data_IF_446357813125
#
_entry.id   IF_446357813125
#
_cell.length_a   1.000
_cell.length_b   1.000
_cell.length_c   1.000
_cell.angle_alpha   90.00
_cell.angle_beta   90.00
_cell.angle_gamma   90.00
#
_symmetry.space_group_name_H-M   'P 1'
#
loop_
_entity.id
_entity.type
_entity.pdbx_description
1 polymer ?
#
# COMPACT_ATOMS: atom_id res chain seq x y z
N UNK A 1 6.47 4.11 -33.72
CA UNK A 1 5.74 2.83 -33.45
C UNK A 1 6.44 2.09 -31.88
N UNK A 2 6.41 2.57 -31.31
CA UNK A 2 8.00 2.28 -30.04
C UNK A 2 7.41 1.91 -28.76
N UNK A 3 6.13 1.32 -28.48
CA UNK A 3 6.12 1.29 -27.34
C UNK A 3 6.04 0.00 -27.04
N UNK A 4 6.70 -0.62 -27.18
CA UNK A 4 6.78 -2.11 -26.88
C UNK A 4 8.23 -2.91 -26.22
N UNK A 5 9.04 -1.48 -26.06
CA UNK A 5 9.92 -1.41 -25.44
C UNK A 5 10.62 -1.86 -24.13
N UNK A 6 9.61 -1.61 -23.36
CA UNK A 6 9.96 -1.22 -21.87
C UNK A 6 9.94 -1.90 -20.81
N UNK A 7 8.85 -3.17 -21.35
CA UNK A 7 7.87 -4.07 -19.79
C UNK A 7 8.88 -5.12 -19.37
N UNK A 8 9.86 -5.75 -20.50
CA UNK A 8 11.06 -6.66 -20.10
C UNK A 8 11.46 -6.96 -18.86
N UNK A 9 11.56 -5.75 -17.69
CA UNK A 9 11.93 -6.16 -16.59
C UNK A 9 11.06 -6.25 -15.45
N UNK A 10 10.28 -6.66 -15.26
CA UNK A 10 9.34 -8.05 -14.05
C UNK A 10 9.96 -9.11 -14.02
N UNK A 11 11.39 -9.41 -14.24
CA UNK A 11 12.14 -10.73 -13.83
C UNK A 11 12.20 -10.42 -12.71
N UNK A 12 11.69 -10.56 -11.52
CA UNK A 12 12.11 -11.49 -10.31
C UNK A 12 12.43 -12.79 -10.73
N UNK A 13 13.80 -13.32 -10.35
CA UNK A 13 14.58 -14.70 -10.75
C UNK A 13 13.63 -16.12 -9.53
N UNK A 14 12.95 -16.23 -10.12
CA UNK A 14 12.60 -17.77 -10.05
C UNK A 14 13.91 -18.74 -10.68
N UNK A 15 14.56 -19.01 -9.62
CA UNK A 15 15.90 -20.19 -9.85
C UNK A 15 15.24 -21.50 -9.92
N UNK A 16 14.96 -21.85 -10.90
CA UNK A 16 14.90 -23.54 -11.05
C UNK A 16 16.13 -24.27 -10.77
N UNK A 17 16.38 -25.04 -9.34
CA UNK A 17 17.27 -26.06 -8.87
C UNK A 17 17.14 -26.95 -9.56
N UNK A 18 17.28 -27.43 -11.30
CA UNK A 18 17.39 -28.83 -12.11
C UNK A 18 18.50 -29.26 -11.08
N UNK A 19 17.97 -30.87 -10.42
CA UNK A 19 18.87 -31.44 -9.78
C UNK A 19 19.54 -32.29 -10.26
N UNK A 20 20.39 -32.68 -10.93
CA UNK A 20 21.09 -33.55 -11.51
C UNK A 20 22.54 -34.06 -11.29
N UNK A 21 22.73 -34.96 -10.94
CA UNK A 21 24.37 -35.68 -10.57
C UNK A 21 24.70 -36.46 -11.69
N UNK A 22 25.99 -36.03 -11.72
CA UNK A 22 27.14 -37.10 -11.53
C UNK A 22 28.66 -36.30 -11.48
N UNK A 23 29.39 -37.21 -11.17
CA UNK A 23 30.82 -37.21 -11.15
C UNK A 23 31.71 -37.67 -11.82
N UNK A 24 32.70 -37.56 -12.66
CA UNK A 24 34.04 -38.77 -13.02
C UNK A 24 35.20 -37.86 -13.06
N UNK A 25 36.43 -38.40 -13.03
CA UNK A 25 37.90 -37.48 -12.93
C UNK A 25 38.63 -37.44 -14.48
N UNK A 26 39.87 -36.83 -14.45
CA UNK A 26 40.95 -36.78 -14.59
C UNK A 26 41.45 -36.59 -16.01
N UNK A 27 42.60 -35.71 -16.11
CA UNK A 27 43.72 -35.16 -16.47
C UNK A 27 44.12 -35.42 -18.00
N UNK A 28 45.30 -34.56 -17.89
CA UNK A 28 46.60 -34.81 -18.62
C UNK A 28 46.48 -34.57 -20.09
N UNK A 29 46.86 -33.21 -21.28
CA UNK A 29 48.28 -33.23 -21.73
C UNK A 29 48.41 -31.85 -22.29
N UNK A 30 49.55 -30.90 -22.00
CA UNK A 30 50.87 -31.44 -22.95
C UNK A 30 50.71 -30.77 -24.42
N UNK A 31 51.91 -30.10 -25.22
CA UNK A 31 53.15 -29.19 -24.55
C UNK A 31 53.48 -28.31 -25.02
N UNK A 32 54.26 -27.86 -25.08
CA UNK A 32 55.48 -26.81 -26.19
C UNK A 32 54.92 -25.40 -26.74
N UNK A 33 55.84 -24.14 -27.13
CA UNK A 33 56.81 -23.94 -26.88
C UNK A 33 57.56 -23.41 -28.72
N UNK A 34 58.05 -22.36 -28.70
CA UNK A 34 58.33 -21.06 -28.11
C UNK A 34 58.25 -20.04 -29.27
N UNK A 35 58.98 -18.65 -29.33
CA UNK A 35 60.20 -18.41 -28.85
C UNK A 35 60.47 -16.62 -29.43
N UNK A 36 61.02 -15.78 -29.43
CA UNK A 36 62.61 -14.96 -28.78
C UNK A 36 62.97 -14.10 -28.43
N UNK A 37 63.34 -13.22 -28.59
CA UNK A 37 63.92 -11.79 -28.76
C UNK A 37 64.10 -10.54 -27.63
N UNK A 38 64.38 -10.34 -26.80
CA UNK A 38 64.25 -8.96 -26.57
C UNK A 38 66.05 -8.51 -26.53
N UNK A 39 66.78 -7.02 -26.64
CA UNK A 39 66.94 -6.93 -24.69
C UNK A 39 67.07 -5.62 -24.19
N UNK A 40 67.00 -5.42 -23.23
CA UNK A 40 67.76 -3.92 -22.19
C UNK A 40 67.68 -2.44 -22.80
N UNK A 41 66.87 -1.61 -21.83
CA UNK A 41 67.62 -1.93 -20.25
C UNK A 41 66.40 -1.09 -19.27
N UNK A 42 66.32 -1.85 -18.33
CA UNK A 42 66.87 -2.06 -17.12
C UNK A 42 67.11 -0.29 -16.13
N UNK A 43 67.12 0.09 -14.99
CA UNK A 43 66.57 -0.68 -14.23
C UNK A 43 66.60 0.41 -12.50
N UNK A 44 64.72 0.55 -12.13
CA UNK A 44 65.17 -0.36 -10.36
C UNK A 44 64.27 -0.54 -9.44
N UNK A 45 64.35 -0.87 -8.25
CA UNK A 45 62.92 -1.03 -7.54
C UNK A 45 63.17 -1.35 -6.04
N UNK A 46 62.39 -1.07 -4.97
CA UNK A 46 61.61 -1.60 -3.84
C UNK A 46 60.83 -1.46 -3.19
N UNK A 47 60.22 -2.43 -2.53
CA UNK A 47 59.27 -2.07 -1.57
C UNK A 47 59.42 -1.75 -0.19
N UNK A 48 58.68 -0.82 0.70
CA UNK A 48 57.95 -1.19 1.95
C UNK A 48 56.97 -0.44 2.11
N UNK A 49 56.56 -0.36 3.37
CA UNK A 49 55.50 -0.13 4.33
C UNK A 49 56.06 0.98 5.56
N UNK A 50 55.54 1.99 5.64
CA UNK A 50 55.80 2.41 7.35
C UNK A 50 53.92 2.09 8.22
N UNK A 51 54.40 2.12 9.43
CA UNK A 51 53.52 2.33 10.62
C UNK A 51 53.54 3.30 11.52
N UNK A 52 52.93 4.52 11.82
CA UNK A 52 52.99 4.97 13.43
C UNK A 52 54.13 6.09 13.88
N UNK A 53 54.43 7.22 14.28
CA UNK A 53 53.44 7.74 15.25
C UNK A 53 53.76 9.00 15.56
N UNK A 54 53.18 9.54 16.00
CA UNK A 54 52.97 11.21 17.29
C UNK A 54 53.64 12.74 16.40
N UNK A 55 52.67 13.59 16.95
CA UNK A 55 52.97 14.74 16.40
C UNK A 55 52.14 15.65 17.74
N UNK A 56 52.74 16.38 18.28
CA UNK A 56 51.88 16.89 20.01
C UNK A 56 51.94 18.67 19.84
N UNK A 57 50.52 19.05 20.15
CA UNK A 57 50.19 20.05 20.55
C UNK A 57 50.72 21.49 20.68
N UNK A 58 50.28 22.65 20.09
CA UNK A 58 50.08 23.46 20.71
C UNK A 58 48.52 24.53 20.71
N UNK A 59 48.57 25.21 21.74
CA UNK A 59 46.65 25.06 21.88
C UNK A 59 46.69 26.77 21.48
N UNK A 60 45.64 27.05 20.94
CA UNK A 60 44.85 28.38 21.56
C UNK A 60 43.28 28.48 21.46
N UNK A 61 42.93 29.18 22.48
CA UNK A 61 41.57 28.92 22.94
C UNK A 61 40.83 30.55 22.64
N UNK A 62 39.81 31.19 22.18
CA UNK A 62 38.54 31.24 22.99
C UNK A 62 37.17 31.10 22.15
N UNK A 63 36.14 30.91 22.88
CA UNK A 63 35.48 30.91 24.26
C UNK A 63 34.17 30.77 24.36
N UNK A 64 33.46 30.15 25.41
CA UNK A 64 31.98 30.37 26.36
C UNK A 64 31.32 29.61 25.38
N UNK A 65 30.94 28.19 26.35
CA UNK A 65 30.10 27.24 26.00
C UNK A 65 29.72 26.95 27.18
N UNK A 66 29.04 27.24 28.68
CA UNK A 66 28.15 26.99 29.35
C UNK A 66 26.41 28.22 29.11
N UNK A 67 25.52 27.01 28.47
CA UNK A 67 24.38 27.58 28.77
C UNK A 67 23.57 26.68 28.91
N UNK A 68 23.37 25.59 30.20
CA UNK A 68 22.30 24.00 29.89
C UNK A 68 21.35 24.67 29.67
N UNK A 69 20.45 24.96 28.30
CA UNK A 69 18.74 24.68 27.93
C UNK A 69 18.27 23.53 28.19
N UNK A 70 17.95 23.42 29.78
CA UNK A 70 17.25 22.23 30.10
C UNK A 70 15.96 22.64 29.56
N UNK A 71 15.93 21.49 28.78
CA UNK A 71 14.33 21.59 27.98
C UNK A 71 12.96 21.49 29.11
N UNK A 72 12.82 22.40 29.33
CA UNK A 72 11.19 23.20 30.06
C UNK A 72 9.78 22.00 29.09
N UNK A 73 9.89 20.93 30.18
CA UNK A 73 9.09 20.17 29.82
C UNK A 73 7.72 21.15 30.44
N UNK A 74 6.71 21.98 29.73
CA UNK A 74 5.77 22.69 29.63
C UNK A 74 4.84 22.17 31.08
N UNK A 75 4.75 22.44 31.99
CA UNK A 75 4.21 22.00 33.27
C UNK A 75 3.55 20.88 33.25
N UNK A 76 3.38 20.45 33.03
CA UNK A 76 2.54 18.41 33.26
C UNK A 76 1.40 19.53 34.36
N UNK A 77 0.09 19.62 33.83
CA UNK A 77 -0.97 19.71 34.75
C UNK A 77 -1.42 18.52 35.57
N UNK A 78 -0.51 18.76 36.52
CA UNK A 78 -0.52 17.36 37.57
C UNK A 78 -2.17 17.63 37.99
N UNK A 79 -3.12 16.99 36.88
CA UNK A 79 -4.11 16.62 37.35
C UNK A 79 -4.28 15.91 38.88
N UNK A 80 -4.72 16.20 39.73
CA UNK A 80 -4.39 15.20 41.07
C UNK A 80 -5.60 14.58 40.66
N UNK A 81 -5.33 13.19 40.99
CA UNK A 81 -6.34 12.10 40.67
C UNK A 81 -7.16 12.11 41.87
N UNK A 82 -8.07 12.63 41.16
CA UNK A 82 -9.45 13.26 41.90
C UNK A 82 -9.92 11.56 42.14
N UNK A 83 -10.15 11.22 43.77
CA UNK A 83 -10.54 9.34 43.30
C UNK A 83 -12.46 9.95 43.02
N UNK A 84 -11.97 8.79 42.18
CA UNK A 84 -13.51 8.80 41.23
C UNK A 84 -13.95 8.12 42.18
N UNK A 85 -15.45 8.90 42.75
CA UNK A 85 -16.78 8.11 43.22
C UNK A 85 -16.95 6.90 42.96
N UNK A 86 -16.89 5.50 43.37
CA UNK A 86 -16.92 4.24 43.73
C UNK A 86 -18.46 4.22 42.92
N UNK A 87 -19.38 4.58 43.94
CA UNK A 87 -20.70 4.84 43.85
C UNK A 87 -21.16 5.50 42.49
N UNK A 88 -21.05 5.90 41.99
CA UNK A 88 -20.91 7.05 40.42
C UNK A 88 -20.65 5.72 39.56
N UNK A 89 -19.11 5.61 39.70
CA UNK A 89 -18.99 4.59 38.27
C UNK A 89 -19.20 3.48 38.40
N UNK A 90 -19.52 2.61 39.63
CA UNK A 90 -20.55 1.19 39.25
C UNK A 90 -21.84 1.39 39.31
N UNK A 91 -22.50 2.33 39.09
CA UNK A 91 -23.80 2.36 38.67
C UNK A 91 -24.18 3.23 37.31
N UNK A 92 -22.60 3.21 36.01
CA UNK A 92 -22.84 3.92 34.82
C UNK A 92 -23.04 2.79 34.21
N UNK A 93 -25.15 3.42 33.45
CA UNK A 93 -25.09 2.52 32.30
C UNK A 93 -24.54 1.22 31.22
N UNK A 94 -25.05 0.28 30.90
CA UNK A 94 -23.99 -0.22 29.97
C UNK A 94 -24.26 0.12 28.60
N UNK A 95 -25.44 1.13 27.92
CA UNK A 95 -25.34 2.08 26.72
C UNK A 95 -24.46 2.95 26.95
N UNK A 96 -24.35 3.72 27.82
CA UNK A 96 -23.60 5.02 28.07
C UNK A 96 -21.82 4.19 28.23
N UNK A 97 -21.64 3.06 28.56
CA UNK A 97 -20.39 2.33 28.47
C UNK A 97 -20.16 1.87 27.26
N UNK A 98 -21.15 1.43 26.29
CA UNK A 98 -20.98 1.41 25.18
C UNK A 98 -20.57 2.39 24.00
N UNK A 99 -21.47 3.43 23.98
CA UNK A 99 -21.36 4.81 23.57
C UNK A 99 -19.77 5.38 23.89
N UNK A 100 -18.63 5.29 25.46
CA UNK A 100 -17.91 6.16 25.25
C UNK A 100 -16.85 4.65 24.88
N UNK A 101 -17.09 3.48 25.00
CA UNK A 101 -15.68 2.42 24.10
C UNK A 101 -16.00 2.33 22.50
N UNK A 102 -17.27 2.48 22.37
CA UNK A 102 -17.43 2.93 20.57
C UNK A 102 -16.83 4.19 20.42
N UNK A 103 -16.22 5.00 21.27
CA UNK A 103 -15.58 6.43 20.42
C UNK A 103 -13.98 5.96 20.89
N UNK A 104 -13.73 5.20 21.32
CA UNK A 104 -12.15 5.30 21.80
C UNK A 104 -11.45 4.19 20.42
N UNK A 105 -10.33 4.31 19.91
CA UNK A 105 -9.55 4.46 19.09
C UNK A 105 -9.37 2.85 18.96
N UNK A 106 -9.81 2.28 17.86
CA UNK A 106 -9.95 0.60 17.99
C UNK A 106 -8.86 -0.25 18.25
N UNK A 107 -7.51 0.24 18.03
CA UNK A 107 -5.84 -0.74 18.95
C UNK A 107 -5.82 -0.32 20.32
N UNK A 108 -6.95 0.67 20.97
CA UNK A 108 -6.87 0.89 22.45
C UNK A 108 -7.49 -0.34 23.18
N UNK A 109 -9.26 -0.45 22.48
CA UNK A 109 -9.37 -1.59 22.84
C UNK A 109 -9.11 -2.73 23.20
N UNK A 110 -8.20 -3.17 22.39
CA UNK A 110 -7.29 -4.62 22.56
C UNK A 110 -6.30 -4.44 24.21
N UNK A 111 -6.00 -3.39 24.74
CA UNK A 111 -5.83 -3.05 26.01
C UNK A 111 -6.90 -3.00 27.00
N UNK A 112 -7.69 -2.29 26.94
CA UNK A 112 -9.10 -2.21 27.76
C UNK A 112 -9.59 -4.19 27.81
N UNK A 113 -9.38 -4.88 27.01
CA UNK A 113 -9.90 -5.87 26.65
C UNK A 113 -8.90 -7.04 28.24
N UNK A 114 -7.77 -6.57 28.54
CA UNK A 114 -6.93 -6.88 29.81
C UNK A 114 -7.08 -6.89 30.99
N UNK A 115 -8.26 -5.93 31.47
CA UNK A 115 -8.86 -5.27 32.75
C UNK A 115 -9.89 -6.07 33.59
N UNK A 116 -10.65 -6.63 32.40
CA UNK A 116 -11.52 -7.52 33.49
C UNK A 116 -12.19 -8.50 32.22
N UNK A 117 -13.04 -9.48 32.71
CA UNK A 117 -13.46 -10.35 32.03
C UNK A 117 -14.64 -10.09 31.11
N UNK A 118 -15.46 -8.67 31.87
CA UNK A 118 -16.69 -8.29 30.72
C UNK A 118 -16.14 -7.81 29.80
N UNK A 119 -15.52 -6.76 29.75
CA UNK A 119 -14.32 -6.08 28.98
C UNK A 119 -13.17 -6.93 28.06
N UNK A 120 -13.02 -8.10 28.14
CA UNK A 120 -12.08 -8.75 27.39
C UNK A 120 -13.21 -9.65 26.30
N UNK A 121 -14.57 -9.96 26.26
CA UNK A 121 -15.85 -10.44 25.92
C UNK A 121 -16.42 -8.82 25.17
N UNK A 122 -16.09 -7.86 25.37
CA UNK A 122 -16.97 -6.74 24.81
C UNK A 122 -16.87 -7.22 23.22
N UNK A 123 -15.69 -7.35 22.22
CA UNK A 123 -15.93 -7.89 21.35
C UNK A 123 -16.68 -8.41 20.33
N UNK A 124 -17.28 -9.30 21.41
CA UNK A 124 -18.59 -10.33 20.90
C UNK A 124 -19.98 -9.87 21.84
N UNK A 125 -19.92 -8.37 22.08
CA UNK A 125 -21.36 -7.91 22.44
C UNK A 125 -21.69 -7.35 21.14
N UNK A 126 -22.89 -7.46 20.97
CA UNK A 126 -23.79 -7.49 20.00
C UNK A 126 -24.52 -5.56 20.26
N UNK A 127 -24.28 -5.60 21.01
CA UNK A 127 -24.49 -3.91 22.02
C UNK A 127 -23.45 -2.76 21.44
N UNK A 128 -22.34 -3.49 22.16
CA UNK A 128 -21.11 -2.38 21.68
C UNK A 128 -20.82 -2.67 20.29
N UNK A 129 -20.90 -3.82 19.51
CA UNK A 129 -21.17 -4.04 17.90
C UNK A 129 -22.18 -2.92 17.69
N UNK A 130 -22.82 -2.79 17.54
CA UNK A 130 -24.44 -1.76 16.95
C UNK A 130 -23.88 -0.57 17.55
N UNK A 131 -23.36 -0.08 18.76
CA UNK A 131 -22.94 1.38 18.79
C UNK A 131 -21.48 1.59 18.16
N UNK A 132 -20.29 0.96 18.19
CA UNK A 132 -19.00 1.12 17.06
C UNK A 132 -19.77 1.46 15.97
N UNK A 133 -21.16 0.35 15.09
CA UNK A 133 -21.04 0.62 13.92
C UNK A 133 -21.47 2.16 13.94
N UNK A 134 -22.36 2.53 14.32
CA UNK A 134 -23.04 3.93 14.38
C UNK A 134 -21.78 4.81 14.58
N UNK A 135 -21.32 4.90 15.11
CA UNK A 135 -19.68 5.69 15.14
C UNK A 135 -18.73 5.70 14.21
N UNK A 136 -18.40 7.27 13.86
CA UNK A 136 -17.96 7.76 12.37
C UNK A 136 -16.47 6.92 12.66
N UNK A 137 -15.45 6.52 11.77
CA UNK A 137 -14.35 6.68 11.67
C UNK A 137 -13.83 7.82 12.55
N UNK A 138 -12.88 7.14 13.58
CA UNK A 138 -11.43 7.57 14.03
C UNK A 138 -10.30 8.41 13.12
N UNK A 139 -10.76 8.10 11.73
CA UNK A 139 -9.95 9.34 10.71
C UNK A 139 -9.07 8.14 9.83
N UNK A 140 -8.64 8.40 8.46
CA UNK A 140 -7.86 7.83 7.58
C UNK A 140 -6.56 7.13 8.08
N UNK A 141 -6.65 5.45 8.28
CA UNK A 141 -5.44 4.64 8.79
C UNK A 141 -4.38 4.32 7.54
N UNK A 142 -3.17 3.94 7.45
CA UNK A 142 -2.38 3.42 6.63
C UNK A 142 -1.80 1.85 7.04
N UNK A 143 -2.33 1.03 6.08
CA UNK A 143 -2.42 -0.75 6.30
C UNK A 143 -0.87 -1.04 5.56
N UNK A 144 0.15 -1.60 6.38
CA UNK A 144 0.94 -1.87 5.32
C UNK A 144 1.47 -3.34 5.28
N UNK A 145 1.50 -4.33 4.80
CA UNK A 145 1.62 -5.30 4.46
C UNK A 145 2.93 -6.03 3.57
N UNK A 146 3.77 -7.03 4.38
CA UNK A 146 5.26 -7.46 4.45
C UNK A 146 5.15 -8.41 4.69
N UNK A 147 5.89 -9.57 3.57
CA UNK A 147 5.86 -10.87 3.48
C UNK A 147 7.04 -11.69 2.43
N UNK A 148 8.15 -11.72 2.99
CA UNK A 148 9.23 -12.36 2.03
C UNK A 148 8.92 -13.73 2.66
N UNK A 149 9.07 -14.62 2.19
CA UNK A 149 9.52 -15.98 2.18
C UNK A 149 10.60 -16.03 3.06
N UNK A 150 11.56 -16.92 4.08
CA UNK A 150 10.61 -17.37 4.46
C UNK A 150 9.73 -16.75 5.90
N UNK A 151 10.11 -15.37 6.36
CA UNK A 151 9.83 -15.05 7.62
C UNK A 151 7.92 -14.99 7.04
N UNK A 152 7.45 -14.84 8.82
CA UNK A 152 6.30 -14.58 9.14
C UNK A 152 5.46 -13.12 8.64
N UNK A 153 4.22 -13.05 8.01
CA UNK A 153 3.85 -12.00 7.66
C UNK A 153 3.67 -10.99 8.65
N UNK A 154 4.27 -9.39 8.15
CA UNK A 154 4.05 -8.36 8.90
C UNK A 154 2.89 -7.44 8.40
N UNK A 155 2.02 -6.91 9.46
CA UNK A 155 1.11 -6.12 8.95
C UNK A 155 1.53 -5.08 10.17
N UNK A 156 1.27 -3.62 9.74
CA UNK A 156 0.95 -2.85 10.63
C UNK A 156 0.36 -1.76 10.53
N UNK A 157 -0.30 -1.13 11.11
CA UNK A 157 -1.63 -0.18 10.75
C UNK A 157 -0.86 1.52 11.20
N UNK A 158 -0.42 2.43 10.40
CA UNK A 158 -0.34 3.57 10.91
C UNK A 158 -1.67 4.71 11.24
N UNK A 159 -1.96 5.35 12.25
CA UNK A 159 -2.77 6.31 12.18
C UNK A 159 -2.54 7.76 11.76
N UNK A 160 -3.13 8.11 10.95
CA UNK A 160 -3.08 9.50 10.67
C UNK A 160 -3.20 10.54 11.87
N UNK A 161 -3.95 10.75 12.09
CA UNK A 161 -4.43 11.89 13.25
C UNK A 161 -3.85 11.16 14.62
N UNK A 162 -3.39 10.16 15.11
CA UNK A 162 -2.86 9.37 16.03
C UNK A 162 -1.38 9.88 15.98
N UNK A 163 -0.67 9.69 14.92
CA UNK A 163 0.54 9.46 13.78
C UNK A 163 1.33 8.24 14.64
N UNK A 164 0.62 7.29 14.87
CA UNK A 164 1.02 6.15 15.90
C UNK A 164 0.86 4.93 15.01
N UNK A 165 1.75 4.03 14.95
CA UNK A 165 2.09 2.56 14.64
C UNK A 165 1.52 1.80 15.12
N UNK A 166 0.53 0.53 14.84
CA UNK A 166 -0.02 -0.44 15.62
C UNK A 166 0.23 -1.77 14.87
N UNK A 167 0.76 -2.89 15.49
CA UNK A 167 1.39 -4.09 15.09
C UNK A 167 -0.01 -5.05 15.22
N UNK A 168 -0.40 -5.71 13.89
CA UNK A 168 -1.40 -6.33 14.08
C UNK A 168 -1.36 -7.86 13.78
N UNK A 169 -1.33 -8.75 14.09
CA UNK A 169 -0.30 -9.91 13.99
C UNK A 169 -1.73 -10.77 12.70
N UNK A 170 -0.96 -11.28 11.91
CA UNK A 170 -1.09 -11.68 10.26
C UNK A 170 -0.61 -13.15 10.57
N UNK A 171 -0.48 -13.47 11.62
CA UNK A 171 -0.39 -15.34 11.53
C UNK A 171 -1.55 -15.75 11.56
N UNK A 172 -2.84 -15.17 11.83
CA UNK A 172 -3.72 -16.38 11.55
C UNK A 172 -4.24 -16.50 10.22
N UNK A 173 -3.64 -15.33 8.61
CA UNK A 173 -3.59 -15.49 7.80
C UNK A 173 -2.85 -17.01 7.02
N UNK A 174 -3.87 -17.98 6.18
CA UNK A 174 -2.36 -18.70 5.46
C UNK A 174 -1.23 -18.29 4.74
N UNK A 175 -0.44 -19.57 4.65
CA UNK A 175 1.33 -19.32 3.69
C UNK A 175 1.12 -18.69 2.69
N UNK A 176 -0.44 -19.19 1.95
CA UNK A 176 -0.20 -18.41 0.26
C UNK A 176 -1.16 -17.15 -0.27
N UNK A 177 -1.47 -16.42 1.41
CA UNK A 177 -2.10 -15.54 1.22
C UNK A 177 -0.88 -14.24 1.46
N UNK A 178 -0.29 -13.51 0.47
CA UNK A 178 0.55 -12.70 -0.64
C UNK A 178 0.72 -11.48 -1.01
N UNK A 179 -0.42 -11.39 -1.82
CA UNK A 179 -0.91 -10.50 -2.57
C UNK A 179 -2.24 -10.03 -1.72
N UNK A 180 -1.78 -8.02 -1.32
CA UNK A 180 -2.27 -7.46 -0.67
C UNK A 180 -3.67 -6.39 -2.22
N UNK A 181 -4.89 -7.15 -2.41
CA UNK A 181 -5.71 -6.57 -3.22
C UNK A 181 -6.21 -5.36 -2.60
N UNK A 182 -6.55 -5.28 -1.14
CA UNK A 182 -6.96 -4.13 -1.09
C UNK A 182 -7.62 -3.74 0.30
N UNK A 183 -8.41 -2.84 0.87
CA UNK A 183 -9.71 -2.72 2.06
C UNK A 183 -10.30 -1.89 1.76
N UNK A 184 -11.93 -2.02 2.69
CA UNK A 184 -13.15 -1.55 2.35
C UNK A 184 -13.74 -1.91 3.62
N UNK A 185 -14.39 -0.76 4.09
CA UNK A 185 -14.95 -1.04 5.03
C UNK A 185 -14.72 -1.66 6.63
N UNK A 186 -13.48 -1.71 6.61
CA UNK A 186 -12.75 -2.71 7.47
C UNK A 186 -12.18 -4.00 7.47
N UNK A 187 -12.82 -4.23 6.40
CA UNK A 187 -12.32 -5.73 5.69
C UNK A 187 -11.02 -5.54 4.97
N UNK A 188 -10.07 -6.55 4.68
CA UNK A 188 -9.13 -6.46 3.83
C UNK A 188 -9.53 -7.57 3.14
N UNK A 189 -8.66 -7.50 1.35
CA UNK A 189 -8.63 -8.59 1.18
C UNK A 189 -7.31 -8.82 0.21
N UNK A 190 -7.22 -10.27 -0.30
CA UNK A 190 -5.74 -10.77 -0.01
C UNK A 190 -6.20 -11.92 -1.04
N UNK A 191 -5.21 -11.95 -1.88
CA UNK A 191 -4.95 -13.20 -3.16
C UNK A 191 -3.14 -13.66 -3.31
N UNK A 192 -3.65 -14.96 -3.34
CA UNK A 192 -2.30 -15.88 -3.45
C UNK A 192 -2.19 -17.26 -4.65
N UNK A 193 -1.21 -18.20 -4.11
CA UNK A 193 -1.35 -19.43 -4.98
C UNK A 193 -1.23 -20.08 -3.88
N UNK A 194 -1.89 -21.12 -3.66
CA UNK A 194 -2.20 -21.94 -2.84
C UNK A 194 -1.82 -23.87 -3.68
N UNK A 195 -0.33 -23.86 -3.85
CA UNK A 195 0.16 -24.82 -4.57
C UNK A 195 0.21 -24.13 -6.53
N UNK A 196 -0.71 -24.39 -7.03
CA UNK A 196 -1.14 -24.09 -8.60
C UNK A 196 -2.09 -23.63 -8.37
N UNK A 197 -2.65 -23.43 -7.38
CA UNK A 197 -4.39 -23.05 -7.52
C UNK A 197 -4.62 -21.78 -7.12
N UNK A 198 -4.66 -20.32 -8.01
CA UNK A 198 -5.05 -18.83 -7.36
C UNK A 198 -6.12 -19.21 -6.12
N UNK A 199 -6.05 -18.50 -5.39
CA UNK A 199 -7.37 -18.25 -4.42
C UNK A 199 -7.29 -16.80 -4.08
N UNK A 200 -8.31 -16.55 -3.28
CA UNK A 200 -8.57 -14.70 -2.85
C UNK A 200 -9.17 -15.31 -1.40
N UNK A 201 -8.57 -14.47 -0.58
CA UNK A 201 -9.75 -14.16 0.92
C UNK A 201 -9.93 -12.99 1.33
N UNK A 202 -10.52 -12.66 2.39
CA UNK A 202 -11.31 -11.89 2.57
C UNK A 202 -11.07 -11.46 4.35
N UNK A 203 -10.42 -10.78 5.00
CA UNK A 203 -10.37 -10.69 6.76
C UNK A 203 -10.87 -9.57 6.93
N UNK A 204 -11.18 -9.98 8.27
CA UNK A 204 -11.10 -8.29 9.56
C UNK A 204 -10.29 -8.60 10.24
N UNK A 205 -9.04 -7.88 10.04
CA UNK A 205 -7.52 -7.71 10.78
C UNK A 205 -7.65 -7.51 12.23
N UNK A 206 -8.65 -6.96 12.85
CA UNK A 206 -8.97 -6.65 14.37
C UNK A 206 -9.63 -8.42 14.58
N UNK A 207 -10.79 -8.71 14.19
CA UNK A 207 -10.93 -9.63 14.84
C UNK A 207 -10.42 -11.01 14.65
N UNK A 208 -9.40 -10.86 13.64
CA UNK A 208 -8.71 -12.20 13.23
C UNK A 208 -9.28 -12.81 12.32
N UNK A 209 -10.74 -12.91 12.02
CA UNK A 209 -11.79 -14.00 11.21
C UNK A 209 -11.16 -13.63 9.68
N UNK A 210 -11.06 -15.03 8.63
CA UNK A 210 -11.12 -14.42 7.47
C UNK A 210 -12.35 -15.97 6.53
N UNK A 211 -12.59 -15.50 5.52
CA UNK A 211 -12.97 -16.80 5.03
C UNK A 211 -11.95 -16.68 2.85
N UNK A 212 -11.87 -17.75 2.71
CA UNK A 212 -11.27 -17.88 1.51
C UNK A 212 -12.43 -17.70 0.69
N UNK A 213 -13.08 -17.04 -0.49
CA UNK A 213 -14.03 -17.26 -1.26
C UNK A 213 -13.54 -18.37 -2.41
N UNK A 214 -15.06 -19.05 -2.79
CA UNK A 214 -14.93 -19.74 -3.81
C UNK A 214 -14.49 -19.71 -5.17
N UNK A 215 -13.96 -20.94 -5.54
CA UNK A 215 -13.32 -19.89 -6.79
C UNK A 215 -14.08 -19.38 -8.11
N UNK A 216 -13.15 -18.74 -8.52
CA UNK A 216 -13.74 -17.94 -9.66
C UNK A 216 -14.18 -18.89 -11.06
N UNK A 217 -15.34 -18.82 -11.90
CA UNK A 217 -15.34 -19.88 -13.24
C UNK A 217 -14.21 -19.69 -14.28
N UNK A 218 -13.47 -18.52 -14.34
CA UNK A 218 -11.69 -18.47 -15.05
C UNK A 218 -11.48 -18.21 -13.87
N UNK A 219 -10.64 -19.34 -12.82
CA UNK A 219 -9.45 -19.18 -11.84
C UNK A 219 -8.13 -19.22 -11.94
N UNK A 220 -7.83 -17.70 -12.20
CA UNK A 220 -6.61 -17.63 -12.65
C UNK A 220 -6.14 -16.16 -11.93
N UNK A 221 -5.30 -15.63 -12.23
CA UNK A 221 -4.55 -14.28 -11.25
C UNK A 221 -5.44 -13.13 -11.99
N UNK A 222 -5.57 -12.57 -11.49
CA UNK A 222 -6.84 -11.42 -11.78
C UNK A 222 -6.77 -9.98 -11.21
N UNK A 223 -6.93 -9.20 -11.96
CA UNK A 223 -6.81 -7.27 -11.37
C UNK A 223 -7.96 -7.28 -10.28
N UNK A 224 -7.77 -7.69 -9.54
CA UNK A 224 -8.76 -7.77 -8.40
C UNK A 224 -9.16 -6.05 -7.86
N UNK A 225 -10.62 -6.02 -6.78
CA UNK A 225 -10.49 -4.98 -6.35
C UNK A 225 -11.93 -5.33 -5.34
N UNK A 226 -11.91 -5.14 -3.97
CA UNK A 226 -13.09 -5.45 -2.56
C UNK A 226 -13.66 -3.96 -2.36
N UNK A 227 -15.22 -4.44 -2.55
CA UNK A 227 -16.19 -2.98 -2.23
C UNK A 227 -17.11 -3.32 -0.61
N UNK A 228 -17.32 -2.71 0.16
CA UNK A 228 -18.41 -2.94 1.20
C UNK A 228 -19.25 -1.76 1.01
N UNK A 229 -20.37 -2.78 0.83
CA UNK A 229 -21.50 -2.13 1.21
C UNK A 229 -22.73 -1.97 2.87
N UNK A 230 -21.99 -0.66 3.33
CA UNK A 230 -22.37 -0.50 4.56
C UNK A 230 -23.92 -0.67 5.12
N UNK A 231 -24.45 -0.43 4.15
CA UNK A 231 -26.37 -0.56 4.16
C UNK A 231 -26.62 -1.83 4.72
N UNK A 232 -25.92 -2.78 3.69
CA UNK A 232 -26.52 -3.97 3.71
C UNK A 232 -25.65 -5.17 3.78
N UNK A 233 -24.78 -4.99 5.15
CA UNK A 233 -23.54 -5.18 5.69
C UNK A 233 -22.74 -6.34 4.72
N UNK A 234 -22.26 -6.31 3.11
CA UNK A 234 -22.46 -6.65 2.63
C UNK A 234 -20.50 -6.43 1.80
N UNK A 235 -20.55 -7.23 1.15
CA UNK A 235 -19.22 -7.21 0.32
C UNK A 235 -19.22 -7.88 -0.79
N UNK A 236 -18.03 -7.08 -1.89
CA UNK A 236 -18.24 -7.79 -3.72
C UNK A 236 -16.73 -7.66 -3.96
N UNK A 237 -16.21 -8.40 -4.45
CA UNK A 237 -15.27 -8.66 -5.04
C UNK A 237 -15.21 -9.17 -6.85
N UNK A 238 -14.74 -7.60 -7.18
CA UNK A 238 -14.53 -7.47 -8.60
C UNK A 238 -13.21 -7.92 -9.67
N UNK A 239 -13.60 -8.71 -10.24
CA UNK A 239 -12.04 -9.12 -10.89
C UNK A 239 -12.71 -8.83 -12.15
N UNK A 240 -11.41 -8.41 -12.93
CA UNK A 240 -11.71 -7.46 -14.77
C UNK A 240 -10.98 -8.27 -15.45
N UNK A 241 -9.65 -8.14 -15.34
CA UNK A 241 -9.07 -8.92 -16.49
C UNK A 241 -8.03 -9.87 -15.65
N UNK A 242 -7.28 -10.22 -16.89
CA UNK A 242 -6.19 -11.34 -16.45
C UNK A 242 -4.42 -10.13 -15.80
N UNK A 243 -3.71 -10.41 -15.50
CA UNK A 243 -2.42 -9.63 -15.05
C UNK A 243 -1.39 -10.21 -16.31
N UNK A 244 -1.73 -11.01 -17.03
CA UNK A 244 -0.38 -11.55 -17.77
C UNK A 244 -0.98 -12.49 -18.70
N UNK A 245 -2.09 -12.55 -19.21
CA UNK A 245 -2.76 -13.25 -20.22
C UNK A 245 -3.22 -12.27 -21.10
N UNK A 246 -2.93 -12.72 -22.58
CA UNK A 246 -3.79 -11.61 -23.40
C UNK A 246 -5.14 -11.94 -23.92
N UNK A 247 -5.94 -13.25 -23.13
CA UNK A 247 -7.35 -13.19 -23.11
C UNK A 247 -8.52 -12.04 -22.39
N UNK A 248 -9.72 -11.56 -23.50
CA UNK A 248 -10.28 -10.97 -23.05
C UNK A 248 -11.10 -12.14 -22.03
N UNK A 249 -11.72 -11.70 -20.73
CA UNK A 249 -12.77 -12.17 -19.54
C UNK A 249 -13.39 -12.17 -19.33
N UNK A 250 -14.87 -12.43 -19.00
CA UNK A 250 -15.85 -11.89 -18.52
C UNK A 250 -15.56 -11.29 -16.89
N UNK A 251 -15.77 -9.96 -16.98
CA UNK A 251 -15.82 -9.66 -15.76
C UNK A 251 -16.39 -10.32 -14.31
N UNK A 252 -16.01 -11.30 -13.57
CA UNK A 252 -16.67 -12.04 -12.53
C UNK A 252 -16.81 -11.10 -11.46
N UNK A 253 -18.04 -10.97 -10.55
CA UNK A 253 -18.27 -10.29 -9.24
C UNK A 253 -18.82 -11.12 -8.40
N UNK A 254 -17.98 -11.43 -7.44
CA UNK A 254 -18.51 -12.20 -6.21
C UNK A 254 -19.17 -11.47 -4.70
N UNK A 255 -20.56 -12.03 -4.58
CA UNK A 255 -21.41 -11.59 -3.97
C UNK A 255 -21.55 -12.23 -2.23
N UNK A 256 -21.01 -11.37 -1.16
CA UNK A 256 -21.03 -11.99 -0.19
C UNK A 256 -22.39 -12.50 0.55
N UNK A 257 -23.76 -12.35 0.15
CA UNK A 257 -24.77 -12.45 0.14
C UNK A 257 -25.12 -13.91 -0.05
N UNK A 258 -24.70 -14.47 -1.15
CA UNK A 258 -24.68 -15.74 -2.07
C UNK A 258 -23.93 -16.58 -1.97
N UNK A 259 -22.30 -16.28 -1.52
CA UNK A 259 -21.05 -16.70 -1.24
C UNK A 259 -20.95 -17.55 -3.26
N UNK A 260 -21.61 -16.16 -4.15
CA UNK A 260 -21.25 -17.36 -5.35
C UNK A 260 -20.39 -15.79 -6.31
N UNK A 261 -19.57 -15.95 -7.69
CA UNK A 261 -19.26 -15.58 -8.50
C UNK A 261 -20.47 -15.14 -9.30
N UNK A 262 -21.06 -14.67 -10.01
CA UNK A 262 -21.87 -14.10 -11.02
C UNK A 262 -20.60 -13.76 -12.51
N UNK A 263 -21.29 -14.27 -13.66
CA UNK A 263 -20.27 -13.57 -14.84
C UNK A 263 -20.92 -12.33 -15.41
N UNK A 264 -20.48 -11.13 -15.60
CA UNK A 264 -20.90 -9.89 -15.88
C UNK A 264 -20.13 -9.50 -17.19
N UNK A 265 -20.28 -8.37 -18.16
CA UNK A 265 -19.93 -8.39 -19.12
C UNK A 265 -18.57 -8.58 -19.70
N UNK A 266 -17.86 -9.15 -20.33
CA UNK A 266 -16.40 -9.33 -20.88
C UNK A 266 -16.13 -7.58 -21.44
N UNK A 267 -15.10 -6.92 -21.08
CA UNK A 267 -14.81 -5.72 -20.78
C UNK A 267 -14.54 -5.15 -22.53
N UNK A 268 -14.68 -4.55 -23.44
CA UNK A 268 -14.80 -4.59 -25.13
C UNK A 268 -13.37 -3.89 -25.06
N UNK A 269 -12.19 -3.67 -24.58
CA UNK A 269 -11.18 -2.67 -24.42
C UNK A 269 -9.72 -4.03 -24.59
N UNK A 270 -8.74 -3.75 -25.11
CA UNK A 270 -7.69 -4.39 -25.34
C UNK A 270 -6.71 -3.74 -25.08
N UNK A 271 -5.45 -4.21 -24.43
CA UNK A 271 -4.76 -4.02 -23.84
C UNK A 271 -4.85 -2.80 -22.63
N UNK A 272 -4.76 -3.35 -21.78
CA UNK A 272 -4.94 -2.68 -20.43
C UNK A 272 -3.97 -1.82 -19.78
N UNK A 273 -3.95 -0.56 -19.12
CA UNK A 273 -3.02 -0.06 -18.28
C UNK A 273 -2.66 -0.41 -17.31
N UNK A 274 -1.51 -0.42 -16.63
CA UNK A 274 -0.94 -1.39 -15.31
C UNK A 274 -1.69 0.04 -14.03
N UNK A 275 -1.85 0.70 -14.42
CA UNK A 275 -2.38 2.14 -13.55
C UNK A 275 -3.97 1.42 -12.29
N UNK A 276 -3.69 1.66 -11.24
CA UNK A 276 -4.72 1.42 -10.41
C UNK A 276 -6.23 1.55 -10.88
N UNK A 277 -7.02 0.88 -10.47
CA UNK A 277 -8.46 1.03 -10.59
C UNK A 277 -8.99 1.98 -9.41
N UNK A 278 -9.91 2.36 -9.85
CA UNK A 278 -10.68 3.20 -9.00
C UNK A 278 -12.07 2.82 -9.00
N UNK A 279 -12.80 2.85 -7.84
CA UNK A 279 -14.06 3.03 -7.72
C UNK A 279 -14.72 3.69 -7.03
N UNK A 280 -15.91 4.66 -7.83
CA UNK A 280 -16.57 5.22 -6.46
C UNK A 280 -17.59 5.38 -7.34
N UNK A 281 -19.50 5.78 -6.69
CA UNK A 281 -19.88 6.10 -7.43
C UNK A 281 -20.95 4.33 -7.80
N UNK A 282 -21.37 3.49 -7.26
CA UNK A 282 -20.94 2.05 -8.02
C UNK A 282 -20.67 1.87 -9.20
N UNK A 283 -19.48 2.46 -9.48
CA UNK A 283 -18.51 2.48 -10.76
C UNK A 283 -17.04 2.54 -10.74
N UNK A 284 -16.64 1.47 -11.68
CA UNK A 284 -15.00 0.96 -11.45
C UNK A 284 -14.58 1.56 -13.09
N UNK A 285 -13.46 2.29 -12.54
CA UNK A 285 -12.94 2.92 -13.74
C UNK A 285 -11.30 2.61 -14.11
N UNK A 286 -11.01 2.26 -15.26
CA UNK A 286 -9.73 1.80 -15.53
C UNK A 286 -9.33 2.34 -16.50
N UNK A 287 -7.78 2.68 -16.96
CA UNK A 287 -7.38 3.26 -18.21
C UNK A 287 -7.31 2.02 -19.61
N UNK A 288 -7.58 2.27 -20.64
CA UNK A 288 -7.26 1.44 -21.61
C UNK A 288 -6.23 2.02 -22.54
N UNK A 289 -5.44 1.09 -23.29
CA UNK A 289 -4.66 1.67 -24.59
C UNK A 289 -5.52 1.93 -25.67
N UNK A 290 -6.32 0.85 -25.78
CA UNK A 290 -6.92 0.56 -27.28
C UNK A 290 -8.71 0.64 -27.11
N UNK A 291 -9.45 0.89 -26.97
CA UNK A 291 -9.44 2.68 -27.10
C UNK A 291 -8.86 2.76 -25.79
N UNK A 292 -7.84 4.28 -26.15
CA UNK A 292 -7.29 5.20 -25.46
C UNK A 292 -8.22 5.90 -24.91
N UNK A 293 -8.42 5.83 -23.45
CA UNK A 293 -9.73 6.33 -22.40
C UNK A 293 -10.03 5.89 -21.45
N UNK A 294 -11.15 6.23 -20.75
CA UNK A 294 -11.30 5.86 -19.85
C UNK A 294 -12.44 4.23 -20.05
N UNK A 295 -12.32 2.90 -19.51
CA UNK A 295 -13.36 2.51 -19.27
C UNK A 295 -13.95 2.66 -18.09
N UNK A 296 -15.25 2.42 -17.91
CA UNK A 296 -16.01 2.29 -16.67
C UNK A 296 -16.80 1.19 -16.56
N UNK A 297 -16.86 0.16 -15.87
CA UNK A 297 -17.81 -0.85 -15.33
C UNK A 297 -18.74 -0.49 -14.41
N UNK A 298 -20.05 -0.62 -14.96
CA UNK A 298 -21.41 -0.04 -13.69
C UNK A 298 -21.58 -1.66 -12.94
N UNK A 299 -21.50 -1.92 -11.32
CA UNK A 299 -21.52 -2.74 -10.83
C UNK A 299 -23.04 -3.42 -10.67
N UNK A 300 -23.94 -2.02 -11.06
CA UNK A 300 -25.74 -2.28 -10.77
C UNK A 300 -26.13 -2.91 -12.06
N UNK A 301 -25.82 -3.18 -13.52
CA UNK A 301 -26.37 -3.28 -14.56
C UNK A 301 -25.09 -4.11 -15.07
N UNK A 302 -23.91 -4.32 -14.58
CA UNK A 302 -23.07 -5.32 -15.18
C UNK A 302 -22.56 -5.19 -16.69
N UNK A 303 -22.46 -3.51 -16.93
CA UNK A 303 -21.62 -3.90 -18.33
C UNK A 303 -20.93 -2.51 -18.50
N UNK A 304 -19.99 -2.71 -19.23
CA UNK A 304 -18.86 -1.68 -19.76
C UNK A 304 -19.01 -0.90 -20.50
N UNK A 305 -18.51 0.65 -20.16
CA UNK A 305 -18.94 1.77 -20.93
C UNK A 305 -17.32 2.44 -21.56
N UNK A 306 -17.33 2.90 -22.66
CA UNK A 306 -16.44 3.93 -23.14
C UNK A 306 -16.37 5.44 -22.61
N UNK A 307 -15.86 6.16 -21.61
CA UNK A 307 -15.97 7.20 -21.45
C UNK A 307 -14.62 8.16 -22.25
N UNK A 308 -14.86 8.67 -23.36
CA UNK A 308 -13.64 9.58 -24.11
C UNK A 308 -13.11 10.39 -23.85
N UNK A 309 -13.15 10.52 -22.12
CA UNK A 309 -11.58 11.76 -21.69
C UNK A 309 -10.23 11.38 -21.90
N UNK A 310 -10.18 12.40 -23.08
CA UNK A 310 -8.86 12.38 -23.70
C UNK A 310 -7.58 12.64 -22.24
N UNK A 311 -6.68 11.49 -22.42
CA UNK A 311 -5.92 12.12 -21.02
C UNK A 311 -4.79 12.89 -21.31
N UNK A 312 -4.24 13.69 -20.24
CA UNK A 312 -3.21 15.28 -20.53
C UNK A 312 -1.99 14.80 -21.62
N UNK A 313 -1.94 15.15 -22.03
CA UNK A 313 -0.59 15.18 -23.02
C UNK A 313 0.74 14.79 -22.58
N UNK A 314 1.47 14.44 -22.72
CA UNK A 314 2.90 13.63 -22.37
C UNK A 314 2.92 13.46 -21.19
N UNK A 315 1.59 12.81 -20.12
CA UNK A 315 1.70 11.84 -19.53
C UNK A 315 2.58 10.63 -19.46
N UNK A 316 3.43 10.51 -18.58
CA UNK A 316 4.64 9.52 -18.85
C UNK A 316 4.05 8.08 -17.59
N UNK A 317 3.55 8.49 -16.27
CA UNK A 317 2.49 7.51 -15.17
C UNK A 317 1.28 7.98 -15.28
N UNK A 318 0.54 7.15 -15.18
CA UNK A 318 -1.27 7.85 -14.58
C UNK A 318 -1.28 6.74 -13.15
N UNK A 319 -2.44 6.99 -12.58
CA UNK A 319 -3.04 6.69 -11.25
C UNK A 319 -4.41 7.31 -11.07
N UNK A 320 -5.02 6.40 -11.06
CA UNK A 320 -6.46 6.37 -10.98
C UNK A 320 -6.65 6.69 -9.51
N UNK A 321 -7.58 7.63 -8.96
CA UNK A 321 -7.70 7.46 -7.72
C UNK A 321 -9.27 8.14 -7.24
N UNK A 322 -9.67 7.02 -6.21
CA UNK A 322 -11.10 7.57 -5.88
C UNK A 322 -11.45 8.62 -4.97
N UNK A 323 -12.12 9.74 -4.91
CA UNK A 323 -12.83 10.32 -4.01
C UNK A 323 -14.05 10.34 -3.25
N UNK A 324 -14.28 11.08 -2.68
CA UNK A 324 -15.90 11.09 -2.11
C UNK A 324 -16.75 10.82 -3.38
N UNK A 325 -18.23 10.50 -2.80
CA UNK A 325 -19.07 10.34 -3.92
C UNK A 325 -19.19 9.76 -5.41
N UNK A 326 -19.10 10.53 -6.07
CA UNK A 326 -18.79 10.77 -7.81
C UNK A 326 -17.25 11.60 -8.13
N UNK A 327 -16.74 11.53 -7.53
CA UNK A 327 -15.37 12.06 -7.78
C UNK A 327 -14.65 11.34 -8.19
N UNK A 328 -13.64 11.27 -9.46
CA UNK A 328 -12.43 10.23 -9.73
C UNK A 328 -11.47 11.40 -10.22
N UNK A 329 -10.36 10.43 -9.45
CA UNK A 329 -8.77 11.93 -9.93
C UNK A 329 -8.07 10.54 -10.91
N UNK A 330 -7.39 11.82 -11.63
CA UNK A 330 -5.81 11.07 -12.12
C UNK A 330 -4.97 12.07 -11.70
N UNK A 331 -3.57 11.24 -10.91
CA UNK A 331 -2.40 11.64 -10.45
C UNK A 331 -1.15 11.18 -11.64
N UNK A 332 -0.68 12.28 -11.66
CA UNK A 332 0.15 11.97 -13.05
C UNK A 332 1.81 12.65 -13.36
N UNK A 333 2.63 11.70 -13.51
CA UNK A 333 3.92 11.96 -13.90
C UNK A 333 3.57 13.01 -15.50
N UNK A 334 3.95 14.12 -15.27
CA UNK A 334 4.07 15.04 -16.95
C UNK A 334 5.33 14.95 -17.61
N UNK A 335 5.71 15.00 -18.37
CA UNK A 335 7.00 15.42 -18.68
C UNK A 335 7.30 14.78 -20.25
N UNK A 336 8.50 15.54 -21.01
CA UNK A 336 8.63 15.61 -22.67
C UNK A 336 10.19 15.12 -22.32
N UNK A 337 11.13 15.55 -21.04
CA UNK A 337 12.03 15.16 -21.14
C UNK A 337 12.86 15.08 -19.72
N UNK A 338 13.49 14.61 -19.05
CA UNK A 338 14.18 13.87 -17.49
C UNK A 338 13.93 15.15 -17.01
N UNK A 339 14.07 16.31 -17.50
CA UNK A 339 14.49 17.86 -16.62
C UNK A 339 13.75 18.29 -16.15
N UNK A 340 12.23 18.10 -17.13
CA UNK A 340 10.98 19.01 -17.04
C UNK A 340 9.76 18.09 -16.37
N UNK A 341 10.11 17.33 -15.52
CA UNK A 341 9.41 16.70 -14.52
C UNK A 341 8.23 17.44 -13.79
N UNK A 342 6.85 17.12 -13.95
CA UNK A 342 6.05 17.36 -12.60
C UNK A 342 4.76 16.21 -12.68
N UNK A 343 4.78 16.44 -11.35
CA UNK A 343 3.27 15.42 -11.05
C UNK A 343 2.47 16.62 -10.46
N UNK A 344 1.31 15.99 -11.19
CA UNK A 344 -0.34 16.94 -11.19
C UNK A 344 -1.31 16.01 -10.67
N UNK A 345 -2.27 16.89 -10.44
CA UNK A 345 -3.88 15.80 -9.93
C UNK A 345 -4.96 16.67 -10.99
N UNK A 346 -5.30 15.80 -11.39
CA UNK A 346 -6.73 16.35 -12.34
C UNK A 346 -8.21 15.95 -12.04
N UNK A 347 -9.02 16.47 -11.93
CA UNK A 347 -10.20 15.64 -11.41
C UNK A 347 -11.31 15.74 -12.98
N UNK A 348 -11.85 14.44 -13.06
CA UNK A 348 -12.99 13.93 -13.88
C UNK A 348 -13.81 15.25 -14.22
N UNK A 349 -13.82 16.43 -15.04
CA UNK A 349 -15.43 16.55 -15.10
C UNK A 349 -16.47 16.19 -15.83
N UNK A 350 -17.49 15.43 -15.01
CA UNK A 350 -18.28 14.23 -15.81
C UNK A 350 -19.29 15.24 -16.73
N UNK A 351 -19.54 16.38 -16.62
CA UNK A 351 -20.44 16.82 -17.86
C UNK A 351 -19.68 17.42 -18.65
N UNK A 352 -18.44 18.06 -19.01
CA UNK A 352 -17.35 17.73 -20.10
C UNK A 352 -16.68 16.60 -21.07
N UNK A 353 -16.70 15.98 -19.70
CA UNK A 353 -15.95 14.24 -20.46
C UNK A 353 -14.51 14.45 -20.13
N UNK A 354 -13.63 15.49 -19.55
CA UNK A 354 -12.49 15.91 -19.43
C UNK A 354 -11.88 16.46 -18.14
N UNK A 355 -10.65 16.48 -18.05
CA UNK A 355 -9.91 15.88 -17.23
C UNK A 355 -9.30 17.72 -16.93
N UNK A 356 -9.99 18.10 -15.63
CA UNK A 356 -9.67 19.37 -15.39
C UNK A 356 -8.41 19.62 -13.93
N UNK A 357 -7.18 19.99 -14.44
CA UNK A 357 -6.11 20.21 -13.11
C UNK A 357 -6.62 20.94 -12.58
N UNK A 358 -6.79 20.25 -11.11
CA UNK A 358 -6.92 20.90 -10.03
C UNK A 358 -6.08 20.88 -8.53
N UNK A 359 -4.69 20.65 -8.98
CA UNK A 359 -3.41 21.22 -8.05
C UNK A 359 -1.81 20.38 -9.01
N UNK A 360 -0.72 20.71 -8.23
CA UNK A 360 0.28 20.64 -8.80
C UNK A 360 1.56 20.10 -7.73
N UNK A 361 1.88 19.50 -7.45
CA UNK A 361 3.28 18.93 -6.62
C UNK A 361 3.92 20.06 -6.30
N UNK A 362 4.15 20.63 -5.28
CA UNK A 362 5.11 21.44 -5.61
C UNK A 362 6.52 21.22 -5.68
N UNK A 363 7.52 21.62 -6.59
CA UNK A 363 8.76 21.14 -6.72
C UNK A 363 9.64 20.73 -5.57
N UNK A 364 9.48 21.57 -4.64
CA UNK A 364 10.12 20.90 -2.99
C UNK A 364 10.01 19.28 -2.42
N UNK A 365 8.53 19.33 -3.08
CA UNK A 365 8.07 17.83 -2.76
C UNK A 365 8.56 16.91 -3.42
N UNK A 366 8.34 17.06 -4.92
CA UNK A 366 8.59 16.19 -5.86
C UNK A 366 10.36 15.65 -6.12
N UNK A 367 11.06 16.60 -5.65
CA UNK A 367 12.29 16.23 -5.31
C UNK A 367 13.00 15.51 -4.37
N UNK A 368 11.88 16.05 -3.40
CA UNK A 368 12.34 15.22 -2.16
C UNK A 368 11.77 13.96 -2.22
N UNK A 369 10.79 13.51 -2.28
CA UNK A 369 9.59 12.19 -3.09
C UNK A 369 10.70 10.86 -3.97
N UNK A 370 11.08 11.47 -4.99
CA UNK A 370 11.50 11.23 -6.34
C UNK A 370 13.09 11.44 -6.65
N UNK A 371 14.27 10.64 -5.59
CA UNK A 371 15.70 11.35 -5.95
C UNK A 371 15.83 11.22 -7.23
N UNK A 372 15.25 10.64 -8.35
CA UNK A 372 15.47 10.51 -9.78
C UNK A 372 13.96 10.68 -10.33
N UNK A 373 14.24 11.30 -11.73
CA UNK A 373 13.23 11.32 -12.27
C UNK A 373 12.90 10.08 -13.08
N UNK A 374 13.22 9.25 -13.40
CA UNK A 374 12.95 7.62 -13.44
C UNK A 374 12.35 7.17 -12.00
N UNK A 375 12.28 7.15 -11.27
CA UNK A 375 12.00 6.36 -9.82
C UNK A 375 10.47 6.32 -9.93
N UNK A 376 10.43 4.77 -9.47
CA UNK A 376 8.84 4.41 -9.27
C UNK A 376 8.62 4.98 -8.26
N UNK A 377 7.18 5.26 -8.46
CA UNK A 377 6.16 5.65 -7.14
C UNK A 377 5.10 5.23 -6.89
N UNK A 378 4.14 4.64 -6.09
CA UNK A 378 2.99 4.64 -6.17
C UNK A 378 1.53 5.64 -5.68
N UNK A 379 1.22 5.28 -6.10
CA UNK A 379 -0.40 6.68 -5.67
C UNK A 379 -1.50 5.77 -5.57
N UNK A 380 -1.89 6.30 -4.54
CA UNK A 380 -3.42 5.50 -4.20
C UNK A 380 -4.53 6.67 -3.21
N UNK A 381 -5.77 6.00 -3.39
CA UNK A 381 -6.29 7.31 -2.41
C UNK A 381 -7.80 6.90 -1.87
N UNK A 382 -8.14 7.42 -0.99
CA UNK A 382 -9.47 7.21 -0.08
C UNK A 382 -9.99 8.61 0.49
N UNK A 383 -11.32 8.76 0.63
CA UNK A 383 -11.51 9.92 0.86
C UNK A 383 -11.41 11.58 0.52
N UNK A 384 -11.14 11.59 -0.75
CA UNK A 384 -10.58 12.93 -1.03
C UNK A 384 -8.88 13.48 -0.62
N UNK A 385 -8.35 11.85 0.01
CA UNK A 385 -6.78 11.91 0.37
C UNK A 385 -5.91 11.40 -0.68
N UNK A 386 -4.88 11.57 -1.11
CA UNK A 386 -4.02 11.24 -2.03
C UNK A 386 -2.57 11.03 -1.68
N UNK A 387 -2.58 9.65 -1.46
CA UNK A 387 -1.30 9.48 -0.59
C UNK A 387 0.15 8.50 -1.94
N UNK A 388 0.99 9.45 -1.42
CA UNK A 388 2.27 8.98 -2.57
C UNK A 388 3.23 8.27 -1.86
N UNK A 389 3.82 7.08 -2.15
CA UNK A 389 5.22 6.56 -1.48
C UNK A 389 6.08 6.43 -2.59
N UNK A 390 7.32 6.65 -2.37
CA UNK A 390 8.58 6.20 -2.94
C UNK A 390 9.10 4.80 -2.35
N UNK A 391 9.17 3.96 -3.36
CA UNK A 391 9.89 2.60 -3.17
C UNK A 391 11.00 2.34 -2.92
N UNK A 392 11.73 3.67 -2.96
CA UNK A 392 13.60 3.95 -2.23
C UNK A 392 13.76 4.29 -1.54
N UNK A 393 12.59 5.55 -0.89
CA UNK A 393 13.10 6.76 0.40
C UNK A 393 12.41 5.92 1.59
N UNK A 394 11.00 4.99 1.41
CA UNK A 394 9.88 4.87 2.45
C UNK A 394 9.24 5.64 3.18
N UNK A 395 9.41 6.88 1.98
CA UNK A 395 8.52 8.34 2.54
C UNK A 395 6.85 7.79 2.15
N UNK A 396 5.88 8.52 2.91
CA UNK A 396 4.71 8.60 2.75
C UNK A 396 4.43 9.64 2.25
N UNK A 397 4.14 10.49 1.76
CA UNK A 397 3.66 12.33 1.58
C UNK A 397 1.84 12.05 1.06
N UNK A 398 1.47 12.69 1.96
CA UNK A 398 -0.17 12.73 1.80
C UNK A 398 -0.40 14.16 1.04
N UNK A 399 -1.50 14.07 0.05
CA UNK A 399 -2.32 15.62 -0.73
C UNK A 399 -3.88 15.30 0.22
N UNK A 400 -4.37 16.32 0.88
CA UNK A 400 -5.58 16.12 0.87
C UNK A 400 -6.13 17.30 0.04
N UNK A 401 -7.49 16.61 -0.86
CA UNK A 401 -7.62 17.85 -1.95
C UNK A 401 -8.43 18.62 -1.78
N UNK A 402 -9.32 18.82 -0.25
CA UNK A 402 -10.42 19.76 0.16
C UNK A 402 -10.15 21.17 0.47
N UNK A 403 -8.99 20.49 1.49
CA UNK A 403 -8.42 21.41 2.20
C UNK A 403 -6.39 22.32 1.24
N UNK A 404 -6.22 21.80 0.10
CA UNK A 404 -5.00 21.78 -0.95
C UNK A 404 -4.15 21.48 -0.22
N UNK A 405 -3.88 21.04 1.05
CA UNK A 405 -2.64 21.04 2.17
C UNK A 405 -2.16 19.85 1.61
N UNK A 406 -0.51 19.79 1.09
CA UNK A 406 0.53 18.72 1.41
C UNK A 406 1.55 18.48 2.07
N UNK A 407 1.55 17.46 3.15
CA UNK A 407 1.73 16.97 4.34
C UNK A 407 2.93 15.54 3.99
N UNK A 408 3.78 15.47 4.73
CA UNK A 408 4.59 14.59 4.70
C UNK A 408 3.66 13.71 5.91
N UNK A 409 3.95 12.06 5.98
CA UNK A 409 3.69 11.14 7.13
C UNK A 409 4.67 10.63 7.99
N UNK A 410 5.26 11.85 8.99
CA UNK A 410 5.54 12.04 10.25
C UNK A 410 6.11 10.26 10.78
N UNK A 411 6.68 9.98 10.67
CA UNK A 411 6.97 8.35 11.17
C UNK A 411 6.45 7.13 10.25
N UNK A 412 6.27 7.30 9.23
CA UNK A 412 6.34 7.08 8.14
C UNK A 412 7.56 7.21 7.07
N UNK A 413 8.49 5.63 7.63
CA UNK A 413 9.87 4.85 7.12
C UNK A 413 9.01 3.60 6.85
N UNK A 414 8.71 3.15 5.42
CA UNK A 414 8.36 1.93 5.24
C UNK A 414 9.45 1.23 5.31
N UNK A 415 9.64 0.70 6.41
CA UNK A 415 10.95 -0.49 7.11
C UNK A 415 11.55 -1.11 5.74
N UNK A 416 10.77 -1.67 5.01
CA UNK A 416 10.97 -2.36 3.80
C UNK A 416 10.58 -1.99 2.80
N UNK A 417 11.36 -1.73 1.45
CA UNK A 417 11.38 -1.59 -0.25
C UNK A 417 10.61 -2.97 -0.74
N UNK A 418 9.79 -3.17 -0.72
CA UNK A 418 8.58 -3.89 -1.55
C UNK A 418 7.41 -4.05 -0.51
N UNK A 419 6.92 -3.46 0.33
CA UNK A 419 5.70 -3.22 0.98
C UNK A 419 4.54 -2.85 0.44
N UNK A 420 3.78 -3.67 0.18
CA UNK A 420 2.30 -3.59 0.39
C UNK A 420 1.07 -2.22 1.13
N UNK A 421 0.60 -1.54 0.49
CA UNK A 421 0.30 -0.42 1.15
C UNK A 421 -1.21 -0.05 0.30
N UNK A 422 -1.71 0.13 1.62
CA UNK A 422 -3.52 0.84 1.43
C UNK A 422 -3.81 1.63 2.76
N UNK A 423 -5.07 2.55 2.24
CA UNK A 423 -5.80 2.74 3.13
C UNK A 423 -6.72 1.84 3.70
N UNK A 424 -7.17 2.06 4.74
CA UNK A 424 -7.64 1.12 5.76
C UNK A 424 -8.44 1.89 7.27
N UNK A 425 -9.64 1.23 7.53
CA UNK A 425 -10.68 1.95 8.64
C UNK A 425 -10.61 0.94 9.36
N UNK A 426 -10.23 1.17 10.70
CA UNK A 426 -10.72 -0.39 11.47
C UNK A 426 -12.10 0.09 11.66
N UNK A 427 -12.39 -1.41 11.57
CA UNK A 427 -13.88 -2.04 12.36
C UNK A 427 -14.35 -3.11 13.05
N UNK A 428 -14.22 -3.26 13.95
CA UNK A 428 -14.94 -4.57 14.16
C UNK A 428 -16.34 -5.26 13.95
N UNK A 429 -17.39 -4.06 13.60
CA UNK A 429 -18.76 -4.24 12.77
C UNK A 429 -18.80 -4.96 11.78
N UNK A 430 -17.26 -4.92 11.11
CA UNK A 430 -16.92 -5.77 9.62
C UNK A 430 -17.32 -7.35 9.27
N UNK A 431 -17.93 -7.42 9.03
CA UNK A 431 -17.82 -9.06 9.18
C UNK A 431 -17.37 -10.03 7.87
N UNK A 432 -17.01 -11.08 7.79
CA UNK A 432 -16.47 -11.87 6.92
C UNK A 432 -17.07 -13.00 6.64
N UNK A 433 -18.63 -13.06 7.21
CA UNK A 433 -19.83 -13.77 7.18
C UNK A 433 -20.69 -12.67 6.34
#
# INVERSE_FOLDING_TARGET
>A
MERLGFWGLLMGSVEKSSDSRESVTCSKNRDEDTTSASPLKRSLSRNTSPSRQQQIVVKTKPRGLEEETVASFGKQVVVSDVPMEESIWAMLPEDLLNEILARLPPFMIFRIRSVCKKWNLILQDNSFLKFHSNVSSHGPCLLTFWKNSPQLPQCSVFSLPLKTWYKVPFTFLPSWAFWLVGSSGGLVCFSGLDGLTFRTLVCNPLMQSWRVLPSMHYNQQRQLIMVVDRSEKSFKVIATSDIYGDKSLPTEVYDSKTDKWSLHQIMPAVNLCSSKMAYCDSRLYLETLSPLGLMMYRLDTGQWEHIPAKFPRSLLDGYLVAGTQKRLFLVGRIGLYSTLQSMRIWELDHTKVSWVEISRMPPKYFRALLRLSAERFECFGQDNLICFTSWNQGKGLLYNVDKKIWSWISGCALQSCNSQVCFYEPRFDASVH
#
